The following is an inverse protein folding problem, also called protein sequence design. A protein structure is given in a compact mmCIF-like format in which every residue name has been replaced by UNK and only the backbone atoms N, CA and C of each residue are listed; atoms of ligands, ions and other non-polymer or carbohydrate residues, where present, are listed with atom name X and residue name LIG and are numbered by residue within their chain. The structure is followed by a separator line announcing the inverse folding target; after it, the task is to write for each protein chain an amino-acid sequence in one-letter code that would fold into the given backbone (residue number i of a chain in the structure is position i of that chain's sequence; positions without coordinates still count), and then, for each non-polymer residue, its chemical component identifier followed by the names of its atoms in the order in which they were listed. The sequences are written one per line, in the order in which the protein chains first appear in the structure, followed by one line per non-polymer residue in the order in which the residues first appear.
data_IF_411434704767
#
_entry.id   IF_411434704767
#
_cell.length_a   1.000
_cell.length_b   1.000
_cell.length_c   1.000
_cell.angle_alpha   90.00
_cell.angle_beta   90.00
_cell.angle_gamma   90.00
#
_symmetry.space_group_name_H-M   'P 1'
#
loop_
_entity.id
_entity.type
_entity.pdbx_description
1 polymer ?
#
# COMPACT_ATOMS: atom_id res chain seq x y z
N UNK A 1 -6.45 -27.40 -10.46
CA UNK A 1 -7.70 -26.53 -9.30
C UNK A 1 -8.56 -26.97 -8.24
N UNK A 2 -7.81 -26.96 -6.77
CA UNK A 2 -8.11 -27.76 -5.51
C UNK A 2 -9.17 -26.29 -5.24
N UNK A 3 -10.60 -27.22 -5.35
CA UNK A 3 -11.49 -25.82 -4.75
C UNK A 3 -11.71 -26.22 -3.15
N UNK A 4 -11.35 -25.37 -2.12
CA UNK A 4 -11.49 -25.36 -1.12
C UNK A 4 -12.67 -24.94 -0.37
N UNK A 5 -13.49 -25.67 0.14
CA UNK A 5 -15.09 -25.61 0.54
C UNK A 5 -14.82 -25.19 2.12
N UNK A 6 -15.22 -24.21 2.50
CA UNK A 6 -14.99 -22.71 3.60
C UNK A 6 -16.63 -22.42 4.03
N UNK A 7 -17.34 -22.90 5.61
CA UNK A 7 -17.96 -22.07 5.88
C UNK A 7 -18.12 -20.53 5.93
N UNK A 8 -19.11 -19.74 5.08
CA UNK A 8 -19.53 -18.57 5.14
C UNK A 8 -18.86 -18.14 6.34
N UNK A 9 -19.39 -18.07 7.79
CA UNK A 9 -18.36 -17.69 8.93
C UNK A 9 -17.16 -17.57 8.97
N UNK A 10 -16.50 -18.76 8.40
CA UNK A 10 -15.17 -18.61 8.29
C UNK A 10 -14.72 -18.20 7.43
N UNK A 11 -15.31 -17.51 6.05
CA UNK A 11 -14.87 -16.73 5.32
C UNK A 11 -14.76 -15.36 5.91
N UNK A 12 -16.10 -14.61 6.61
CA UNK A 12 -16.14 -13.74 7.08
C UNK A 12 -15.30 -13.44 8.60
N UNK A 13 -14.68 -14.71 9.22
CA UNK A 13 -13.66 -14.14 10.54
C UNK A 13 -13.00 -14.00 9.63
N UNK A 14 -11.77 -14.91 8.50
CA UNK A 14 -10.68 -14.39 7.82
C UNK A 14 -11.01 -13.19 7.66
N UNK A 15 -11.84 -12.66 6.78
CA UNK A 15 -11.92 -11.29 6.04
C UNK A 15 -11.89 -10.15 7.32
N UNK A 16 -12.74 -10.39 8.10
CA UNK A 16 -12.11 -9.44 9.53
C UNK A 16 -11.24 -9.49 10.50
N UNK A 17 -10.15 -10.65 10.38
CA UNK A 17 -9.18 -10.85 10.90
C UNK A 17 -7.88 -9.79 9.68
N UNK A 18 -8.24 -9.83 8.29
CA UNK A 18 -7.52 -9.47 7.50
C UNK A 18 -7.53 -7.79 7.63
N UNK A 19 -8.75 -7.60 7.69
CA UNK A 19 -8.96 -6.04 7.75
C UNK A 19 -8.69 -5.00 9.03
N UNK A 20 -8.51 -5.99 10.32
CA UNK A 20 -7.83 -5.42 11.29
C UNK A 20 -6.14 -5.52 10.95
N UNK A 21 -5.49 -6.58 10.66
CA UNK A 21 -3.77 -6.67 10.61
C UNK A 21 -4.04 -5.16 9.49
N UNK A 22 -4.56 -4.59 8.32
CA UNK A 22 -4.56 -4.30 7.53
C UNK A 22 -4.81 -2.40 8.62
N UNK A 23 -5.55 -2.76 9.41
CA UNK A 23 -5.72 -1.10 9.91
C UNK A 23 -4.45 -1.09 10.89
N UNK A 24 -4.20 -2.10 11.58
CA UNK A 24 -2.94 -2.00 12.56
C UNK A 24 -1.34 -1.49 11.80
N UNK A 25 -1.67 -2.37 11.05
CA UNK A 25 -0.30 -1.82 9.85
C UNK A 25 -0.21 -0.84 9.43
N UNK A 26 -1.68 0.04 9.10
CA UNK A 26 -1.87 1.05 8.77
C UNK A 26 -1.50 2.76 10.03
N UNK A 27 -1.76 2.13 11.02
CA UNK A 27 -1.41 2.49 12.05
C UNK A 27 -0.10 2.42 13.03
N UNK A 28 0.50 1.59 12.92
CA UNK A 28 2.38 2.03 12.59
C UNK A 28 3.23 2.71 11.43
N UNK A 29 1.91 3.20 10.96
CA UNK A 29 2.65 4.27 9.83
C UNK A 29 2.22 5.68 10.26
N UNK A 30 2.88 6.50 10.66
CA UNK A 30 2.14 8.07 10.83
C UNK A 30 2.01 8.52 9.34
N UNK A 31 1.38 8.29 8.84
CA UNK A 31 0.80 8.60 7.16
C UNK A 31 1.16 9.74 7.10
N UNK A 32 0.60 10.72 8.33
CA UNK A 32 0.64 12.58 8.49
C UNK A 32 1.91 13.03 8.19
N UNK A 33 3.12 12.53 8.82
CA UNK A 33 4.46 12.69 8.73
C UNK A 33 5.11 12.02 7.41
N UNK A 34 4.41 11.21 6.82
CA UNK A 34 5.24 10.18 5.42
C UNK A 34 4.34 11.62 4.26
N UNK A 35 3.46 11.95 3.92
CA UNK A 35 2.46 12.89 3.64
C UNK A 35 3.07 14.71 3.35
N UNK A 36 3.73 14.79 5.20
CA UNK A 36 3.98 16.47 5.31
C UNK A 36 5.53 16.00 4.59
N UNK A 37 6.17 15.09 4.56
CA UNK A 37 7.42 15.08 4.16
C UNK A 37 7.43 14.96 2.85
N UNK A 38 6.45 14.04 1.81
CA UNK A 38 6.15 14.31 1.11
C UNK A 38 6.30 15.88 0.20
N UNK A 39 4.63 16.62 1.23
CA UNK A 39 4.67 17.52 0.21
C UNK A 39 6.12 18.56 0.31
N UNK A 40 6.51 18.22 1.54
CA UNK A 40 7.82 19.22 1.65
C UNK A 40 9.24 19.57 0.75
N UNK A 41 9.44 17.79 0.44
CA UNK A 41 9.94 17.44 -0.78
C UNK A 41 9.96 18.11 -2.58
N UNK A 42 8.46 17.89 -2.57
CA UNK A 42 7.29 18.54 -3.52
C UNK A 42 7.86 20.30 -4.17
N UNK A 43 7.76 20.89 -2.80
CA UNK A 43 7.70 22.33 -2.60
C UNK A 43 9.39 22.77 -3.11
N UNK A 44 10.62 21.70 -2.30
CA UNK A 44 11.79 22.62 -2.71
C UNK A 44 12.20 21.42 -4.05
N UNK A 45 11.54 20.62 -4.68
CA UNK A 45 11.75 20.21 -5.73
C UNK A 45 10.93 20.13 -7.09
N UNK A 46 10.29 20.88 -7.43
CA UNK A 46 8.94 20.36 -8.15
C UNK A 46 8.53 18.99 -9.15
N UNK A 47 9.83 18.76 -9.40
CA UNK A 47 9.86 17.88 -10.72
C UNK A 47 10.68 16.61 -10.04
N UNK A 48 10.47 16.31 -9.06
CA UNK A 48 10.19 15.38 -7.48
C UNK A 48 9.19 14.09 -7.88
N UNK A 49 9.56 13.28 -8.33
CA UNK A 49 8.73 12.29 -8.67
C UNK A 49 7.36 12.37 -9.64
N UNK A 50 8.07 13.04 -11.06
CA UNK A 50 7.40 13.48 -11.88
C UNK A 50 7.58 12.82 -13.20
N UNK A 51 8.60 11.31 -13.28
CA UNK A 51 9.08 11.47 -14.24
C UNK A 51 8.71 9.90 -14.17
N UNK A 52 8.17 9.26 -15.51
CA UNK A 52 7.61 7.62 -15.72
C UNK A 52 8.72 6.76 -15.05
N UNK A 53 10.15 6.94 -14.92
CA UNK A 53 10.81 6.44 -14.39
C UNK A 53 10.87 6.15 -12.96
N UNK A 54 10.27 7.15 -11.96
CA UNK A 54 10.07 7.84 -10.83
C UNK A 54 8.82 6.78 -10.58
N UNK A 55 7.97 6.69 -11.71
CA UNK A 55 6.70 5.75 -11.26
C UNK A 55 6.56 4.35 -11.02
N UNK A 56 7.79 3.99 -12.21
CA UNK A 56 8.40 2.59 -12.54
C UNK A 56 9.31 2.27 -10.83
N UNK A 57 9.77 3.44 -10.74
CA UNK A 57 10.64 2.69 -9.12
C UNK A 57 10.12 2.38 -8.12
N UNK A 58 8.44 3.42 -8.46
CA UNK A 58 7.63 3.17 -7.30
C UNK A 58 6.77 1.94 -6.97
N UNK A 59 6.38 1.73 -8.62
CA UNK A 59 5.77 0.60 -8.73
C UNK A 59 6.48 -1.03 -8.64
N UNK A 60 7.70 -0.92 -9.10
CA UNK A 60 8.85 -2.22 -8.39
C UNK A 60 8.91 -1.77 -6.77
N UNK A 61 9.09 -1.19 -6.36
CA UNK A 61 9.17 -1.48 -4.64
C UNK A 61 7.80 -1.62 -3.85
N UNK A 62 6.68 -1.71 -4.79
CA UNK A 62 5.68 -2.64 -4.49
C UNK A 62 5.42 -3.13 -4.96
N UNK A 63 6.19 -4.30 -5.98
CA UNK A 63 6.30 -5.28 -5.97
C UNK A 63 5.11 -6.00 -7.27
N UNK A 64 5.08 -4.56 -7.91
CA UNK A 64 4.27 -4.78 -9.13
C UNK A 64 5.25 -4.25 -10.57
N UNK A 65 5.11 -5.46 -11.09
CA UNK A 65 5.74 -5.48 -12.80
C UNK A 65 5.57 -4.05 -13.58
N UNK A 66 5.99 -3.76 -14.46
CA UNK A 66 5.77 -2.86 -15.13
C UNK A 66 6.20 -3.12 -16.47
N UNK A 67 5.59 -3.54 -17.46
CA UNK A 67 5.73 -4.09 -18.69
C UNK A 67 6.64 -3.12 -19.98
#
# INVERSE_FOLDING_TARGET
MTQVIVSEEKFRKVLSDVETLITDVSSLFDQDSIVKKRILDIQSNPQIGRSEKDLDEYLKKRGVAVE
#
